data_IF_505924528217
#
_entry.id   IF_505924528217
#
_cell.length_a   1.000
_cell.length_b   1.000
_cell.length_c   1.000
_cell.angle_alpha   90.00
_cell.angle_beta   90.00
_cell.angle_gamma   90.00
#
_symmetry.space_group_name_H-M   'P 1'
#
loop_
_entity.id
_entity.type
_entity.pdbx_description
1 polymer ?
#
# COMPACT_ATOMS: atom_id res chain seq x y z
N UNK A 1 -1.06 13.12 -12.89
CA UNK A 1 -0.07 13.13 -12.15
C UNK A 1 1.44 13.50 -12.43
N UNK A 2 2.36 14.29 -12.32
CA UNK A 2 3.75 14.51 -12.58
C UNK A 2 4.55 13.77 -11.79
N UNK A 3 5.56 13.39 -13.01
CA UNK A 3 6.81 12.22 -12.19
C UNK A 3 7.56 13.28 -11.43
N UNK A 4 7.75 13.44 -10.25
CA UNK A 4 8.68 14.35 -9.53
C UNK A 4 10.30 13.90 -9.52
N UNK A 5 10.15 12.40 -9.35
CA UNK A 5 11.32 11.76 -8.65
C UNK A 5 11.94 10.87 -9.32
N UNK A 6 13.01 10.12 -9.82
CA UNK A 6 13.37 8.92 -9.94
C UNK A 6 14.14 8.25 -9.38
N UNK A 7 14.02 7.35 -8.84
CA UNK A 7 14.87 6.33 -7.65
C UNK A 7 15.16 5.23 -7.92
N UNK A 8 16.11 4.36 -8.07
CA UNK A 8 16.04 2.65 -8.08
C UNK A 8 16.17 1.96 -7.04
N UNK A 9 16.60 0.66 -7.26
CA UNK A 9 16.10 -0.28 -5.95
C UNK A 9 15.33 -0.28 -4.83
N UNK A 10 15.45 -1.16 -4.30
CA UNK A 10 13.96 -1.65 -3.11
C UNK A 10 14.08 0.12 -2.36
N UNK A 11 15.22 0.65 -2.28
CA UNK A 11 14.99 1.77 -1.44
C UNK A 11 14.23 2.93 -1.84
N UNK A 12 14.26 3.11 -3.37
CA UNK A 12 13.82 4.02 -4.09
C UNK A 12 12.08 3.89 -3.52
N UNK A 13 11.85 2.34 -3.20
CA UNK A 13 10.45 2.24 -3.25
C UNK A 13 9.76 2.53 -1.58
N UNK A 14 10.98 2.35 -1.03
CA UNK A 14 10.87 2.50 0.41
C UNK A 14 11.03 4.18 0.88
N UNK A 15 11.65 4.85 0.72
CA UNK A 15 12.09 5.78 1.13
C UNK A 15 10.98 6.88 0.81
N UNK A 16 10.56 7.23 -0.22
CA UNK A 16 9.27 7.93 -0.42
C UNK A 16 7.97 7.83 0.31
N UNK A 17 7.94 6.62 0.19
CA UNK A 17 7.00 6.24 1.32
C UNK A 17 6.64 6.32 2.55
N UNK A 18 8.08 6.42 3.09
CA UNK A 18 8.41 6.57 4.60
C UNK A 18 8.12 8.13 4.81
N UNK A 19 8.98 8.87 3.84
CA UNK A 19 9.01 10.40 3.69
C UNK A 19 7.53 10.81 4.16
N UNK A 20 7.04 10.62 2.88
CA UNK A 20 5.72 10.97 2.95
C UNK A 20 4.69 10.78 4.07
N UNK A 21 4.84 9.41 4.81
CA UNK A 21 3.90 8.93 5.97
C UNK A 21 4.41 9.87 6.99
N UNK A 22 5.82 10.73 7.17
CA UNK A 22 6.44 11.32 8.26
C UNK A 22 5.95 12.62 8.27
N UNK A 23 5.76 13.12 6.65
CA UNK A 23 4.96 14.12 6.25
C UNK A 23 3.61 14.68 7.09
N UNK A 24 2.82 13.47 6.32
CA UNK A 24 1.57 13.60 6.83
C UNK A 24 0.68 13.70 7.94
N UNK A 25 1.82 13.98 9.25
CA UNK A 25 1.49 13.96 10.39
C UNK A 25 0.85 13.41 11.44
N UNK A 26 0.94 11.85 10.90
CA UNK A 26 0.01 11.18 11.64
C UNK A 26 0.65 10.65 13.50
N UNK A 27 -0.35 10.49 14.08
CA UNK A 27 0.00 10.20 15.47
C UNK A 27 -0.25 8.68 16.25
N UNK A 28 -0.29 8.63 17.29
CA UNK A 28 -0.72 7.68 18.21
C UNK A 28 -1.68 7.35 17.39
N UNK A 29 -2.02 5.73 17.17
CA UNK A 29 -3.60 5.49 16.87
C UNK A 29 -3.82 5.75 15.78
N UNK A 30 -3.32 6.26 14.68
CA UNK A 30 -3.68 6.70 13.50
C UNK A 30 -3.41 5.08 12.35
N UNK A 31 -4.54 5.07 11.75
CA UNK A 31 -3.84 3.98 11.01
C UNK A 31 -3.82 4.41 9.33
N UNK A 32 -2.74 3.20 9.34
CA UNK A 32 -2.45 2.89 8.10
C UNK A 32 -2.88 1.82 7.33
N UNK A 33 -3.81 2.09 6.31
CA UNK A 33 -4.63 0.73 6.00
C UNK A 33 -4.29 0.21 4.98
N UNK A 34 -3.39 -1.28 4.51
CA UNK A 34 -3.03 -1.46 2.87
C UNK A 34 -4.16 -2.06 2.40
N UNK A 35 -4.48 -2.39 1.40
CA UNK A 35 -5.81 -2.51 0.54
C UNK A 35 -4.93 -3.73 -0.58
N UNK A 36 -4.69 -4.95 -0.64
CA UNK A 36 -4.08 -5.51 -1.44
C UNK A 36 -4.49 -7.25 -1.65
N UNK A 37 -3.96 -7.57 -2.82
CA UNK A 37 -4.23 -8.81 -3.09
C UNK A 37 -3.37 -10.15 -2.26
N UNK A 38 -3.78 -10.97 -1.55
CA UNK A 38 -3.17 -12.19 -1.30
C UNK A 38 -2.28 -12.55 -0.93
N UNK A 39 -1.28 -13.00 -1.01
CA UNK A 39 -0.03 -13.71 -2.03
C UNK A 39 1.00 -12.90 -2.38
N UNK A 40 0.37 -12.18 -4.05
CA UNK A 40 0.89 -11.17 -4.50
C UNK A 40 1.42 -10.03 -3.57
N UNK A 41 0.39 -9.13 -3.29
CA UNK A 41 0.76 -7.60 -2.18
C UNK A 41 1.45 -8.13 -1.06
N UNK A 42 1.03 -8.93 -0.35
CA UNK A 42 1.54 -9.21 0.66
C UNK A 42 2.62 -9.29 1.35
N UNK A 43 3.56 -9.20 0.71
CA UNK A 43 5.37 -9.38 0.97
C UNK A 43 5.52 -7.99 0.60
N UNK A 44 5.17 -7.23 -0.32
CA UNK A 44 5.67 -6.00 -0.48
C UNK A 44 4.54 -4.84 0.82
N UNK A 45 3.61 -5.23 0.97
CA UNK A 45 2.86 -4.62 2.52
C UNK A 45 3.81 -4.92 3.49
N UNK A 46 4.02 -6.29 3.93
CA UNK A 46 5.19 -5.90 5.22
C UNK A 46 6.28 -5.44 4.95
N UNK A 47 7.16 -5.06 3.64
CA UNK A 47 7.82 -4.50 3.47
C UNK A 47 7.76 -3.23 3.53
N UNK A 48 7.11 -2.53 3.17
CA UNK A 48 6.43 -0.92 3.17
C UNK A 48 6.18 -1.06 4.79
N UNK A 49 5.72 -1.54 5.76
CA UNK A 49 5.17 -1.38 7.04
C UNK A 49 6.51 -1.68 7.90
N UNK A 50 7.49 -2.53 7.55
CA UNK A 50 8.59 -2.76 8.16
C UNK A 50 9.60 -0.95 7.95
N UNK A 51 9.39 -0.41 6.45
CA UNK A 51 10.01 0.77 6.30
C UNK A 51 9.46 1.95 7.39
N UNK A 52 8.25 1.48 8.23
CA UNK A 52 7.74 2.92 9.00
C UNK A 52 7.59 2.28 10.13
N UNK A 53 7.89 0.94 10.37
CA UNK A 53 7.97 0.61 12.06
C UNK A 53 8.09 1.43 13.37
N UNK A 54 9.07 2.48 12.83
CA UNK A 54 9.28 3.85 13.80
C UNK A 54 8.27 4.63 13.55
N UNK A 55 7.14 4.64 12.99
CA UNK A 55 6.03 5.60 13.44
C UNK A 55 5.23 5.31 14.43
N UNK A 56 4.63 6.08 14.88
CA UNK A 56 3.65 5.70 16.09
C UNK A 56 1.90 5.40 15.63
N UNK A 57 2.10 4.34 14.69
CA UNK A 57 0.79 4.34 13.65
C UNK A 57 0.58 2.78 14.02
N UNK A 58 -0.70 2.68 13.90
CA UNK A 58 -1.26 1.06 13.10
C UNK A 58 -1.33 1.15 12.67
N UNK A 59 -0.66 -0.19 11.81
CA UNK A 59 -0.97 -0.92 10.75
C UNK A 59 -1.35 -1.68 10.17
N UNK A 60 -2.59 -1.95 9.06
CA UNK A 60 -3.76 -2.64 8.77
C UNK A 60 -3.79 -3.43 7.46
N UNK A 61 -3.80 -4.51 7.33
CA UNK A 61 -3.96 -4.84 6.25
C UNK A 61 -5.49 -5.64 5.68
N UNK A 62 -5.90 -5.37 4.28
CA UNK A 62 -7.19 -5.87 4.43
C UNK A 62 -7.05 -6.25 2.57
N UNK A 63 -7.56 -7.16 3.04
CA UNK A 63 -7.38 -8.61 1.67
C UNK A 63 -8.28 -8.22 0.68
N UNK A 64 -8.10 -7.65 -0.66
CA UNK A 64 -9.09 -6.92 -1.37
C UNK A 64 -9.07 -5.34 -0.80
N UNK A 65 -10.56 -5.37 -0.82
CA UNK A 65 -11.18 -4.77 -0.19
C UNK A 65 -12.53 -5.14 1.09
N UNK A 66 -12.15 -6.15 1.56
CA UNK A 66 -12.89 -7.06 2.47
C UNK A 66 -12.60 -6.56 3.85
N UNK A 67 -12.95 -5.35 4.68
CA UNK A 67 -12.54 -4.74 5.87
C UNK A 67 -12.73 -5.63 6.78
N UNK A 68 -13.81 -6.53 6.55
CA UNK A 68 -14.67 -7.67 7.39
C UNK A 68 -13.24 -8.74 7.96
N UNK A 69 -12.50 -8.43 6.70
CA UNK A 69 -11.41 -9.88 6.71
C UNK A 69 -10.00 -9.19 7.49
N UNK A 70 -10.28 -8.14 7.86
CA UNK A 70 -8.41 -6.85 8.25
C UNK A 70 -8.00 -7.59 9.34
N UNK A 71 -6.84 -7.23 9.10
CA UNK A 71 -5.84 -8.12 9.68
C UNK A 71 -4.64 -6.80 9.98
N UNK A 72 -4.28 -7.23 11.31
CA UNK A 72 -2.91 -6.25 12.36
C UNK A 72 -1.47 -6.42 11.53
N UNK A 73 -0.87 -5.43 11.34
CA UNK A 73 0.59 -6.05 10.40
C UNK A 73 1.42 -5.52 12.08
N UNK A 74 1.95 -7.04 12.51
CA UNK A 74 2.91 -6.55 13.82
C UNK A 74 4.19 -7.16 13.70
N UNK A 75 4.85 -6.22 14.34
CA UNK A 75 6.58 -7.34 14.80
C UNK A 75 6.66 -8.13 15.00
N UNK A 76 7.42 -8.72 14.40
CA UNK A 76 7.79 -10.42 14.73
C UNK A 76 9.11 -10.27 15.11
N UNK A 77 9.73 -10.68 16.51
CA UNK A 77 10.98 -10.93 16.93
C UNK A 77 11.77 -12.09 15.39
N UNK A 78 13.08 -11.49 15.13
CA UNK A 78 13.51 -11.74 14.44
C UNK A 78 13.37 -12.14 13.21
N UNK A 79 12.59 -11.77 12.89
CA UNK A 79 11.68 -12.25 11.43
C UNK A 79 11.38 -10.50 10.32
N UNK A 80 10.30 -9.42 11.49
CA UNK A 80 9.87 -8.30 10.67
C UNK A 80 8.65 -7.81 11.21
N UNK A 81 8.45 -7.18 9.99
CA UNK A 81 6.63 -6.70 9.78
C UNK A 81 5.62 -7.75 9.51
N UNK A 82 5.16 -8.37 9.61
CA UNK A 82 4.03 -9.49 9.56
C UNK A 82 2.07 -9.06 9.58
N UNK A 83 1.77 -9.48 8.94
CA UNK A 83 0.28 -10.24 8.80
C UNK A 83 -0.31 -10.86 10.07
N UNK A 84 -1.11 -10.27 10.67
CA UNK A 84 -1.10 -10.86 11.93
C UNK A 84 -2.68 -11.50 11.96
N UNK A 85 -2.94 -11.43 13.63
CA UNK A 85 -4.22 -11.27 13.75
C UNK A 85 -5.39 -10.29 13.68
N UNK A 86 -6.52 -10.81 13.98
CA UNK A 86 -7.66 -9.74 13.26
C UNK A 86 -7.51 -8.59 13.35
N UNK A 87 -7.42 -6.98 12.78
CA UNK A 87 -7.82 -5.92 12.97
C UNK A 87 -9.08 -5.52 13.81
N UNK A 88 -9.51 -5.49 15.38
CA UNK A 88 -10.34 -4.69 16.18
C UNK A 88 -11.43 -3.51 14.66
N UNK A 89 -10.68 -3.06 14.46
CA UNK A 89 -11.19 -1.94 13.13
C UNK A 89 -10.96 -1.66 12.33
N UNK A 90 -11.37 -0.89 11.12
CA UNK A 90 -10.35 -0.26 10.25
C UNK A 90 -11.63 0.94 10.02
N UNK A 91 -9.90 1.99 10.73
CA UNK A 91 -10.27 3.77 10.02
C UNK A 91 -8.90 4.15 9.50
N UNK A 92 -9.00 4.21 8.44
CA UNK A 92 -7.51 4.73 7.80
C UNK A 92 -7.44 6.36 8.28
N UNK A 93 -6.63 7.20 8.21
CA UNK A 93 -6.20 8.37 8.25
C UNK A 93 -5.11 8.28 6.67
N UNK A 94 -4.40 6.67 6.86
CA UNK A 94 -3.69 6.76 4.99
C UNK A 94 -4.26 5.33 4.05
N UNK A 95 -4.88 5.31 3.45
CA UNK A 95 -5.05 4.52 2.30
C UNK A 95 -4.14 4.16 1.72
N UNK A 96 -3.16 2.53 1.21
CA UNK A 96 -1.96 2.49 0.72
C UNK A 96 -3.27 1.19 -0.34
N UNK A 97 -3.04 1.40 -1.75
CA UNK A 97 -3.61 0.72 -2.31
C UNK A 97 -2.81 0.01 -3.31
N UNK A 98 -2.29 -0.98 -3.30
CA UNK A 98 -1.52 -1.97 -3.55
C UNK A 98 -1.81 -2.40 -5.31
N UNK A 99 -1.16 -1.91 -5.96
CA UNK A 99 -1.03 -2.51 -7.77
C UNK A 99 -1.83 -3.56 -8.20
N UNK A 100 -1.52 -4.82 -7.56
CA UNK A 100 -2.07 -5.83 -7.63
C UNK A 100 -3.79 -6.32 -7.83
N UNK A 101 -4.78 -4.95 -6.95
CA UNK A 101 -5.52 -4.75 -7.48
C UNK A 101 -6.19 -4.08 -8.53
N UNK A 102 -5.35 -3.70 -9.32
CA UNK A 102 -5.92 -3.20 -10.63
C UNK A 102 -5.48 -4.08 -12.06
N UNK A 103 -4.51 -5.26 -11.45
CA UNK A 103 -4.40 -6.89 -12.30
C UNK A 103 -5.74 -7.64 -12.56
N UNK A 104 -5.90 -7.81 -14.20
CA UNK A 104 -6.75 -8.63 -14.63
C UNK A 104 -6.75 -9.71 -13.70
N UNK A 105 -7.99 -10.17 -13.74
CA UNK A 105 -8.41 -11.60 -13.36
C UNK A 105 -8.61 -11.35 -11.99
N UNK A 106 -8.48 -10.15 -11.44
CA UNK A 106 -8.74 -10.16 -9.92
C UNK A 106 -9.83 -9.83 -9.54
N UNK A 107 -10.35 -11.01 -8.10
CA UNK A 107 -11.83 -10.87 -7.72
C UNK A 107 -12.13 -9.29 -6.88
N UNK A 108 -11.71 -8.47 -7.92
CA UNK A 108 -12.59 -7.02 -6.84
C UNK A 108 -12.45 -6.26 -8.38
N UNK A 109 -13.67 -5.11 -7.98
CA UNK A 109 -13.70 -4.11 -9.52
C UNK A 109 -12.99 -2.95 -9.11
N UNK A 110 -12.84 -2.02 -9.86
CA UNK A 110 -12.41 -0.70 -9.50
C UNK A 110 -13.38 0.18 -8.76
N UNK A 111 -14.97 0.07 -9.19
CA UNK A 111 -16.01 0.63 -8.34
C UNK A 111 -16.17 -0.06 -7.15
N UNK A 112 -15.71 -1.37 -6.63
CA UNK A 112 -15.38 -1.29 -5.24
C UNK A 112 -14.75 -0.66 -4.04
N UNK A 113 -13.42 -1.07 -4.89
CA UNK A 113 -12.20 0.22 -4.50
C UNK A 113 -12.26 1.78 -4.09
N UNK A 114 -13.55 1.95 -5.66
CA UNK A 114 -13.75 4.00 -5.06
C UNK A 114 -14.23 3.80 -4.12
N UNK A 115 -15.87 2.57 -4.08
CA UNK A 115 -16.14 3.09 -2.73
C UNK A 115 -15.95 2.18 -1.04
N UNK A 116 -14.54 1.88 -1.38
CA UNK A 116 -14.14 2.02 0.17
C UNK A 116 -13.01 3.22 0.07
N UNK A 117 -12.53 3.75 -0.80
CA UNK A 117 -12.14 5.03 -0.62
C UNK A 117 -13.39 6.22 -0.34
N UNK A 118 -14.18 6.18 -1.14
CA UNK A 118 -15.38 7.34 -0.92
C UNK A 118 -15.61 6.89 0.79
N UNK A 119 -16.09 5.66 1.54
CA UNK A 119 -15.89 5.30 2.71
C UNK A 119 -15.00 6.07 3.56
N UNK A 120 -13.70 6.54 3.48
CA UNK A 120 -13.09 7.09 4.52
C UNK A 120 -12.68 8.60 3.85
N UNK A 121 -13.59 9.56 3.77
CA UNK A 121 -13.35 10.56 2.65
C UNK A 121 -12.04 11.78 3.30
N UNK A 122 -11.46 11.70 4.45
CA UNK A 122 -10.41 12.56 4.85
C UNK A 122 -9.33 11.85 5.27
N UNK A 123 -8.93 10.21 4.35
CA UNK A 123 -8.11 9.87 4.13
C UNK A 123 -6.94 10.30 3.35
N UNK A 124 -5.98 10.12 3.23
CA UNK A 124 -4.54 10.07 2.37
C UNK A 124 -4.58 8.41 1.39
N UNK A 125 -4.53 8.49 0.01
CA UNK A 125 -4.88 8.10 -0.73
C UNK A 125 -2.92 8.03 -1.41
N UNK A 126 -2.84 6.74 -0.95
CA UNK A 126 -1.28 6.06 -1.51
C UNK A 126 -1.40 5.37 -2.37
N UNK A 127 -0.80 4.71 -3.74
CA UNK A 127 -0.64 4.29 -4.55
C UNK A 127 0.60 3.64 -4.31
N UNK A 128 1.13 2.22 -4.59
CA UNK A 128 2.19 1.36 -4.68
C UNK A 128 1.38 0.35 -5.84
N UNK A 129 2.76 0.21 -6.85
CA UNK A 129 2.17 -0.70 -7.61
C UNK A 129 3.82 -0.76 -8.58
N UNK A 130 3.64 -1.68 -9.51
CA UNK A 130 4.47 -2.19 -10.53
C UNK A 130 4.37 -1.96 -11.80
N UNK A 131 5.65 -1.88 -12.71
CA UNK A 131 5.51 -1.99 -14.11
C UNK A 131 3.97 -1.11 -14.52
N UNK A 132 3.98 0.31 -14.43
CA UNK A 132 2.86 0.97 -14.34
C UNK A 132 1.99 0.36 -14.28
N UNK A 133 1.29 -0.20 -13.29
CA UNK A 133 0.39 -0.86 -13.15
C UNK A 133 -1.30 -0.17 -13.02
N UNK A 134 -0.90 1.06 -12.09
CA UNK A 134 -2.37 2.00 -12.25
C UNK A 134 -2.53 2.53 -13.49
N UNK A 135 -1.58 2.98 -14.21
CA UNK A 135 -1.43 3.76 -15.38
C UNK A 135 -2.24 3.19 -16.85
N UNK A 136 -1.74 1.68 -16.69
CA UNK A 136 -2.19 0.45 -17.60
C UNK A 136 -4.12 0.30 -17.39
N UNK A 137 -4.07 0.13 -16.12
CA UNK A 137 -5.45 0.18 -15.73
C UNK A 137 -6.62 1.44 -15.68
N UNK A 138 -5.97 2.29 -16.09
CA UNK A 138 -6.48 3.76 -15.65
C UNK A 138 -6.66 4.07 -14.38
N UNK A 139 -6.04 3.79 -13.79
CA UNK A 139 -6.30 4.35 -12.36
C UNK A 139 -5.91 5.52 -11.79
N UNK A 140 -5.27 6.05 -12.60
CA UNK A 140 -4.17 7.46 -12.27
C UNK A 140 -5.14 9.00 -12.59
N UNK A 141 -6.35 8.51 -13.33
CA UNK A 141 -6.86 8.98 -13.55
C UNK A 141 -8.25 9.35 -12.95
N UNK A 142 -8.45 7.68 -12.46
CA UNK A 142 -9.84 7.59 -11.72
C UNK A 142 -9.98 7.91 -9.89
N UNK A 143 -8.81 7.89 -9.05
CA UNK A 143 -8.55 8.00 -8.18
C UNK A 143 -7.82 9.24 -8.00
N UNK A 144 -7.91 10.52 -7.13
CA UNK A 144 -7.44 11.09 -6.01
C UNK A 144 -5.96 11.12 -5.22
N UNK A 145 -4.84 9.99 -6.21
CA UNK A 145 -3.68 9.64 -5.52
C UNK A 145 -3.04 11.00 -4.67
N UNK A 146 -2.89 11.46 -3.46
CA UNK A 146 -1.59 12.28 -2.88
C UNK A 146 -0.49 11.76 -3.22
N UNK A 147 -0.04 10.69 -3.35
CA UNK A 147 1.10 9.34 -4.22
C UNK A 147 1.17 8.63 -4.70
N UNK A 148 2.20 8.20 -5.75
CA UNK A 148 2.22 7.38 -6.19
C UNK A 148 3.85 6.78 -6.29
N UNK A 149 4.05 5.53 -5.80
CA UNK A 149 4.89 5.03 -5.82
C UNK A 149 4.90 3.79 -6.89
N UNK A 150 5.41 3.77 -8.45
CA UNK A 150 5.81 2.86 -9.25
C UNK A 150 7.12 1.93 -9.60
N UNK A 151 7.17 1.32 -9.40
CA UNK A 151 8.85 0.72 -9.41
C UNK A 151 8.09 -0.31 -10.68
N UNK A 152 9.80 -0.25 -11.40
CA UNK A 152 9.91 -1.16 -12.60
C UNK A 152 11.11 -2.27 -11.82
N UNK A 153 10.98 -3.37 -12.27
CA UNK A 153 12.02 -4.24 -12.02
C UNK A 153 12.37 -5.14 -13.56
N UNK A 154 13.43 -4.06 -13.77
CA UNK A 154 14.18 -4.41 -14.82
C UNK A 154 15.52 -3.44 -15.01
N UNK A 155 16.56 -4.39 -15.21
CA UNK A 155 16.37 -6.12 -15.80
C UNK A 155 16.14 -7.27 -15.08
N UNK A 156 15.94 -7.64 -15.29
CA UNK A 156 16.25 -9.44 -13.79
C UNK A 156 17.27 -9.90 -15.14
N UNK A 157 18.54 -10.60 -14.09
CA UNK A 157 19.53 -11.02 -14.63
C UNK A 157 19.31 -12.43 -14.09
N UNK A 158 19.58 -13.06 -14.98
CA UNK A 158 19.88 -15.01 -14.49
C UNK A 158 20.97 -15.23 -14.90
N UNK A 159 21.68 -16.28 -13.70
CA UNK A 159 23.25 -16.84 -13.86
C UNK A 159 22.91 -18.41 -13.74
N UNK A 160 23.40 -18.51 -14.27
CA UNK A 160 23.93 -20.40 -14.39
C UNK A 160 25.29 -21.03 -14.27
#
# INVERSE_FOLDING_TARGET
>A
MEQVEQLSGVSGILRPFKAYLKEAGLGAGDQVVYYGCPGTCTPFIELLGFAVRDLPVEQVYVPYVDEAAAKAIRPVGNVGMQVSDPAGRVDPKVIVLMGGLAMPGVPVTKEAVRAVVAAHPEAKVVGVCFMQMFAKAGWVDDFDFDLIVDAAIDPVRIWR
#
